data_IF_412610221444
#
_entry.id   IF_412610221444
#
_cell.length_a   1.000
_cell.length_b   1.000
_cell.length_c   1.000
_cell.angle_alpha   90.00
_cell.angle_beta   90.00
_cell.angle_gamma   90.00
#
_symmetry.space_group_name_H-M   'P 1'
#
loop_
_entity.id
_entity.type
_entity.pdbx_description
1 polymer ?
#
# COMPACT_ATOMS: atom_id res chain seq x y z
N UNK A 1 -15.00 -17.53 -7.06
CA UNK A 1 -15.39 -17.22 -5.78
C UNK A 1 -15.43 -15.75 -5.84
N UNK A 2 -17.03 -15.34 -5.69
CA UNK A 2 -17.50 -14.24 -6.00
C UNK A 2 -16.55 -12.77 -5.58
N UNK A 3 -16.36 -11.83 -6.42
CA UNK A 3 -15.71 -10.93 -6.26
C UNK A 3 -16.34 -9.78 -5.56
N UNK A 4 -15.82 -9.59 -4.45
CA UNK A 4 -16.32 -8.97 -3.97
C UNK A 4 -16.12 -7.24 -3.92
N UNK A 5 -17.41 -6.41 -4.62
CA UNK A 5 -17.35 -5.37 -5.17
C UNK A 5 -18.04 -4.35 -4.04
N UNK A 6 -17.67 -2.72 -4.49
CA UNK A 6 -18.49 -1.47 -3.92
C UNK A 6 -18.82 -1.10 -5.14
N UNK A 7 -19.90 -0.16 -5.31
CA UNK A 7 -20.18 0.47 -6.22
C UNK A 7 -20.60 2.11 -5.47
N UNK A 8 -20.15 3.12 -6.02
CA UNK A 8 -20.76 4.35 -5.74
C UNK A 8 -22.70 4.40 -5.70
N UNK A 9 -23.34 5.07 -5.07
CA UNK A 9 -24.70 4.89 -4.99
C UNK A 9 -25.18 5.76 -6.15
N UNK A 10 -24.48 6.46 -7.29
CA UNK A 10 -24.65 6.85 -8.81
C UNK A 10 -24.11 5.09 -9.57
N UNK A 11 -22.85 4.34 -9.27
CA UNK A 11 -23.05 4.03 -9.90
C UNK A 11 -21.70 3.89 -11.00
N UNK A 12 -21.16 5.68 -10.60
CA UNK A 12 -19.72 5.87 -11.20
C UNK A 12 -18.43 5.58 -10.62
N UNK A 13 -18.62 5.26 -9.63
CA UNK A 13 -17.78 4.13 -9.38
C UNK A 13 -17.56 2.86 -8.83
N UNK A 14 -16.76 2.12 -9.56
CA UNK A 14 -16.68 0.57 -8.78
C UNK A 14 -15.22 0.23 -8.12
N UNK A 15 -15.12 -0.32 -7.35
CA UNK A 15 -13.82 -0.81 -6.69
C UNK A 15 -13.78 -2.14 -6.32
N UNK A 16 -12.94 -3.12 -6.48
CA UNK A 16 -13.07 -4.61 -6.28
C UNK A 16 -11.62 -4.76 -5.37
N UNK A 17 -11.89 -5.85 -4.50
CA UNK A 17 -10.45 -6.76 -4.03
C UNK A 17 -10.99 -7.83 -4.12
N UNK A 18 -9.76 -8.50 -4.13
CA UNK A 18 -9.38 -10.47 -4.26
C UNK A 18 -8.23 -10.32 -3.43
N UNK A 19 -8.35 -11.43 -2.98
CA UNK A 19 -6.64 -12.35 -2.19
C UNK A 19 -5.92 -12.90 -2.96
N UNK A 20 -4.98 -12.94 -3.25
CA UNK A 20 -3.49 -13.31 -3.87
C UNK A 20 -3.69 -15.21 -3.60
N UNK A 21 -3.75 -16.00 -4.49
CA UNK A 21 -3.46 -17.63 -3.96
C UNK A 21 -2.50 -17.35 -2.49
N UNK A 22 -2.77 -18.28 -2.18
CA UNK A 22 -2.12 -18.80 -0.33
C UNK A 22 -0.48 -19.25 -0.25
N UNK A 23 -0.04 -18.99 -1.29
CA UNK A 23 1.10 -19.28 -1.17
C UNK A 23 2.16 -18.49 -1.77
N UNK A 24 1.10 -17.00 -2.44
CA UNK A 24 1.68 -15.60 -2.90
C UNK A 24 1.14 -14.67 -1.82
N UNK A 25 0.81 -15.01 -0.79
CA UNK A 25 -0.08 -14.04 0.15
C UNK A 25 1.14 -12.99 1.22
N UNK A 26 2.29 -14.46 1.12
CA UNK A 26 3.41 -13.19 1.70
C UNK A 26 4.15 -12.30 0.88
N UNK A 27 3.85 -12.41 -0.30
CA UNK A 27 4.57 -11.63 -1.27
C UNK A 27 3.76 -10.58 -2.37
N UNK A 28 2.18 -10.57 -1.76
CA UNK A 28 1.34 -9.95 -2.76
C UNK A 28 0.38 -10.00 -1.38
N UNK A 29 0.30 -8.46 -0.80
CA UNK A 29 -0.90 -7.83 -0.10
C UNK A 29 -2.43 -8.30 -0.34
N UNK A 30 -2.73 -7.85 -1.96
CA UNK A 30 -4.04 -7.95 -2.46
C UNK A 30 -3.86 -7.48 -4.02
N UNK A 31 -4.78 -7.83 -4.73
CA UNK A 31 -5.13 -7.58 -6.18
C UNK A 31 -6.49 -6.79 -5.70
N UNK A 32 -6.36 -5.39 -6.67
CA UNK A 32 -7.57 -4.88 -6.44
C UNK A 32 -7.66 -4.15 -7.74
N UNK A 33 -8.96 -3.24 -8.54
CA UNK A 33 -9.32 -2.69 -9.50
C UNK A 33 -10.43 -1.83 -9.12
N UNK A 34 -9.83 -0.70 -10.09
CA UNK A 34 -10.72 0.24 -9.89
C UNK A 34 -11.53 0.73 -10.89
N UNK A 35 -12.74 1.56 -10.97
CA UNK A 35 -13.37 1.87 -12.33
C UNK A 35 -14.11 3.32 -11.70
N UNK A 36 -14.00 4.33 -13.07
CA UNK A 36 -14.71 5.43 -13.00
C UNK A 36 -15.16 5.62 -14.35
N UNK A 37 -16.52 6.12 -13.83
CA UNK A 37 -17.45 6.27 -15.52
C UNK A 37 -17.79 7.96 -14.90
N UNK A 38 -16.95 8.92 -14.95
CA UNK A 38 -17.41 10.44 -15.32
C UNK A 38 -17.54 11.11 -16.55
N UNK A 39 -18.25 12.26 -16.82
CA UNK A 39 -18.28 12.46 -17.74
C UNK A 39 -17.08 13.25 -18.42
N UNK A 40 -17.65 13.51 -19.70
CA UNK A 40 -16.09 13.98 -20.17
C UNK A 40 -15.68 15.37 -19.58
N UNK A 41 -14.53 15.65 -18.68
CA UNK A 41 -14.56 17.21 -18.25
C UNK A 41 -14.60 17.15 -17.03
N UNK A 42 -15.59 15.70 -16.61
CA UNK A 42 -15.21 16.12 -14.92
C UNK A 42 -13.96 15.24 -14.19
N UNK A 43 -13.73 15.70 -13.09
CA UNK A 43 -12.44 15.29 -12.92
C UNK A 43 -13.26 14.90 -11.08
N UNK A 44 -12.44 13.90 -10.59
CA UNK A 44 -12.61 13.15 -9.56
C UNK A 44 -11.90 13.31 -8.53
N UNK A 45 -11.93 13.92 -7.37
CA UNK A 45 -10.77 13.42 -6.53
C UNK A 45 -10.66 12.56 -5.23
N UNK A 46 -9.34 11.82 -5.06
CA UNK A 46 -9.08 10.98 -3.80
C UNK A 46 -7.83 10.69 -3.52
N UNK A 47 -7.62 10.44 -1.87
CA UNK A 47 -6.32 10.06 -1.54
C UNK A 47 -6.19 8.97 -1.31
N UNK A 48 -4.08 8.92 -1.74
CA UNK A 48 -3.48 7.32 -1.86
C UNK A 48 -2.63 7.65 -0.14
N UNK A 49 -3.57 6.79 0.68
CA UNK A 49 -2.73 6.59 1.73
C UNK A 49 -1.46 6.16 1.58
N UNK A 50 -0.56 6.62 3.07
CA UNK A 50 1.19 5.77 2.70
C UNK A 50 0.68 4.20 2.66
N UNK A 51 1.28 3.52 1.90
CA UNK A 51 1.53 2.22 1.67
C UNK A 51 3.09 1.40 1.55
N UNK A 52 2.61 0.04 1.71
CA UNK A 52 3.54 -0.39 0.73
C UNK A 52 3.61 -0.23 -0.70
N UNK A 53 4.74 -0.91 -1.24
CA UNK A 53 4.83 -0.45 -3.09
C UNK A 53 3.12 -1.10 -3.65
N UNK A 54 2.97 -1.03 -4.73
CA UNK A 54 2.17 -1.69 -5.73
C UNK A 54 2.38 -1.23 -7.72
N UNK A 55 2.15 -1.99 -8.36
CA UNK A 55 2.23 -2.14 -9.55
C UNK A 55 0.54 -1.80 -10.01
N UNK A 56 0.29 -1.13 -11.09
CA UNK A 56 -1.15 -0.21 -11.30
C UNK A 56 -0.91 -0.27 -13.47
N UNK A 57 -1.83 -0.83 -13.27
CA UNK A 57 -2.20 -1.11 -14.74
C UNK A 57 -3.48 -0.16 -15.15
N UNK A 58 -3.22 1.27 -16.32
CA UNK A 58 -4.47 1.68 -16.58
C UNK A 58 -4.97 0.77 -17.70
N UNK A 59 -6.07 0.00 -17.79
CA UNK A 59 -6.32 -0.53 -19.29
C UNK A 59 -7.62 0.82 -20.03
N UNK A 60 -7.57 0.24 -21.17
CA UNK A 60 -7.96 1.34 -22.08
C UNK A 60 -7.27 2.42 -21.70
N UNK A 61 -8.15 3.77 -22.53
CA UNK A 61 -8.51 4.71 -22.96
C UNK A 61 -8.49 5.67 -21.09
N UNK A 62 -8.15 6.54 -20.72
CA UNK A 62 -8.14 7.30 -19.15
C UNK A 62 -7.37 8.10 -18.74
N UNK A 63 -8.02 8.69 -17.67
CA UNK A 63 -6.69 9.81 -17.40
C UNK A 63 -6.68 9.71 -15.61
N UNK A 64 -5.48 9.68 -15.26
CA UNK A 64 -5.44 10.37 -13.30
C UNK A 64 -4.31 11.05 -13.76
N UNK A 65 -3.84 11.12 -12.79
CA UNK A 65 -2.60 12.56 -12.05
C UNK A 65 -2.67 12.21 -10.49
N UNK A 66 -1.66 11.84 -10.08
CA UNK A 66 -1.21 12.64 -8.76
C UNK A 66 -0.36 13.41 -8.03
N UNK A 67 -0.35 14.13 -6.99
CA UNK A 67 0.40 15.01 -6.26
C UNK A 67 1.19 14.11 -4.78
N UNK A 68 2.32 13.74 -4.68
CA UNK A 68 2.99 12.75 -3.66
C UNK A 68 4.11 13.42 -3.09
N UNK A 69 3.81 13.98 -1.78
CA UNK A 69 4.67 15.00 -1.31
C UNK A 69 5.00 16.10 -2.50
N UNK A 70 6.12 16.89 -3.02
CA UNK A 70 6.60 17.75 -3.52
C UNK A 70 6.52 17.21 -4.91
N UNK A 71 5.83 16.18 -5.60
CA UNK A 71 6.23 15.20 -6.93
C UNK A 71 4.65 15.48 -7.41
N UNK A 72 4.88 16.04 -8.31
CA UNK A 72 3.34 15.84 -9.66
C UNK A 72 3.87 15.20 -11.02
N UNK A 73 2.63 14.20 -10.80
CA UNK A 73 1.92 12.97 -11.51
C UNK A 73 1.01 13.41 -12.41
N UNK A 74 1.27 14.22 -13.13
CA UNK A 74 -0.19 14.57 -13.95
C UNK A 74 -0.33 15.21 -15.39
N UNK A 75 0.04 14.08 -16.46
CA UNK A 75 -0.54 12.97 -16.43
C UNK A 75 0.14 11.53 -15.69
N UNK A 76 -0.19 10.78 -15.07
CA UNK A 76 0.64 9.79 -14.36
C UNK A 76 0.85 8.21 -15.37
N UNK A 77 1.69 7.95 -15.09
CA UNK A 77 2.28 6.36 -15.99
C UNK A 77 1.21 5.60 -16.08
N UNK A 78 0.64 5.49 -17.58
CA UNK A 78 0.04 4.52 -17.79
C UNK A 78 -0.15 3.02 -17.17
N UNK A 79 1.54 2.49 -16.76
CA UNK A 79 2.00 1.18 -16.47
C UNK A 79 2.78 2.27 -15.13
N UNK A 80 2.08 2.07 -13.59
CA UNK A 80 2.96 2.89 -12.81
C UNK A 80 3.39 1.94 -11.56
N UNK A 81 4.45 1.85 -11.26
CA UNK A 81 4.93 1.32 -10.23
C UNK A 81 4.93 2.54 -8.85
N UNK A 82 4.55 2.18 -7.97
CA UNK A 82 4.32 3.08 -6.68
C UNK A 82 5.56 2.35 -5.61
N UNK A 83 6.21 3.19 -5.58
CA UNK A 83 7.54 2.56 -4.30
C UNK A 83 6.43 2.63 -2.92
N UNK A 84 7.11 2.13 -1.84
CA UNK A 84 6.71 2.36 -0.74
C UNK A 84 6.99 3.98 -0.24
N UNK A 85 5.35 4.39 0.11
CA UNK A 85 4.97 5.83 0.56
C UNK A 85 5.36 5.97 2.31
N UNK A 86 5.58 7.34 2.18
CA UNK A 86 5.53 7.39 4.02
C UNK A 86 4.78 9.00 4.11
N UNK A 87 4.32 9.19 2.86
CA UNK A 87 3.05 10.91 2.62
C UNK A 87 1.99 10.13 2.03
N UNK A 88 0.56 10.79 2.51
CA UNK A 88 -0.18 10.31 1.75
C UNK A 88 -0.09 11.07 0.36
N UNK A 89 -0.83 10.67 -0.79
CA UNK A 89 -0.83 11.31 -2.15
C UNK A 89 -2.31 11.31 -1.90
N UNK A 90 -2.30 12.53 -3.21
CA UNK A 90 -3.71 13.14 -3.90
C UNK A 90 -3.68 13.43 -5.13
N UNK A 91 -4.67 12.59 -5.48
CA UNK A 91 -5.45 11.96 -7.33
C UNK A 91 -6.43 12.59 -7.42
N UNK A 92 -5.96 12.90 -8.59
CA UNK A 92 -7.22 13.33 -9.46
C UNK A 92 -7.03 12.05 -10.72
N UNK A 93 -8.49 11.69 -11.17
CA UNK A 93 -9.08 10.89 -12.07
C UNK A 93 -10.21 11.37 -13.02
N UNK A 94 -10.27 11.02 -14.06
CA UNK A 94 -11.59 11.00 -15.23
C UNK A 94 -11.99 9.66 -15.49
N UNK A 95 -12.69 9.34 -16.46
CA UNK A 95 -13.43 8.11 -16.51
C UNK A 95 -11.53 7.20 -16.38
N UNK A 96 -11.67 6.04 -16.05
CA UNK A 96 -10.35 4.87 -15.90
C UNK A 96 -11.37 3.85 -15.58
N UNK A 97 -10.41 2.47 -15.95
CA UNK A 97 -9.70 1.38 -15.66
C UNK A 97 -8.62 1.19 -15.01
N UNK A 98 -8.73 0.65 -13.70
CA UNK A 98 -7.37 0.29 -13.28
C UNK A 98 -7.12 -1.11 -12.39
N UNK A 99 -6.60 -1.99 -12.81
CA UNK A 99 -5.82 -3.51 -12.48
C UNK A 99 -4.77 -2.99 -10.99
N UNK A 100 -4.33 -3.61 -10.24
CA UNK A 100 -3.65 -3.77 -9.34
C UNK A 100 -2.65 -4.59 -8.61
N UNK A 101 -1.52 -4.51 -8.38
CA UNK A 101 -1.54 -5.89 -7.35
C UNK A 101 -0.05 -5.36 -6.19
N UNK A 102 -0.89 -5.01 -5.21
CA UNK A 102 -0.21 -4.36 -3.71
C UNK A 102 0.89 -5.32 -3.39
N UNK A 103 1.87 -5.27 -3.41
CA UNK A 103 3.38 -6.09 -3.07
C UNK A 103 3.86 -5.48 -1.60
N UNK A 104 3.89 -6.57 -1.28
CA UNK A 104 4.30 -6.07 0.73
C UNK A 104 5.71 -6.51 0.31
N UNK A 105 7.09 -6.06 1.48
CA UNK A 105 8.40 -5.93 1.20
C UNK A 105 8.84 -6.74 0.76
N UNK A 106 8.41 -8.24 1.00
CA UNK A 106 9.05 -9.65 0.92
C UNK A 106 8.67 -9.77 -1.00
N UNK A 107 7.94 -8.88 -1.26
CA UNK A 107 7.10 -9.03 -2.65
C UNK A 107 7.92 -8.53 -3.27
N UNK A 108 8.75 -6.80 -3.03
CA UNK A 108 9.54 -6.08 -3.41
C UNK A 108 10.28 -6.78 -3.44
N UNK A 109 10.99 -7.27 -2.40
CA UNK A 109 12.29 -8.11 -2.51
C UNK A 109 12.64 -9.33 -3.53
N UNK A 110 11.73 -10.12 -3.41
CA UNK A 110 11.93 -11.16 -4.28
C UNK A 110 11.48 -10.88 -6.19
N UNK A 111 10.27 -9.96 -6.05
CA UNK A 111 10.00 -9.76 -7.29
C UNK A 111 10.79 -8.63 -8.14
N UNK A 112 10.88 -7.63 -7.58
CA UNK A 112 11.40 -6.37 -8.14
C UNK A 112 13.15 -6.34 -7.74
N UNK A 113 13.42 -6.83 -6.78
CA UNK A 113 14.71 -7.10 -6.32
C UNK A 113 16.00 -5.66 -6.72
N UNK A 114 14.97 -4.25 -6.41
CA UNK A 114 15.98 -3.33 -6.10
C UNK A 114 15.94 -2.92 -5.00
N UNK A 115 16.78 -1.92 -4.73
CA UNK A 115 16.97 -0.80 -3.00
C UNK A 115 15.70 0.09 -3.30
N UNK A 116 14.62 -0.29 -2.31
CA UNK A 116 13.92 0.34 -2.14
C UNK A 116 13.07 1.94 -2.04
N UNK A 117 14.24 2.24 -1.07
CA UNK A 117 14.86 3.44 -0.93
C UNK A 117 14.81 4.32 -1.96
N UNK A 118 15.59 3.80 -3.32
CA UNK A 118 15.47 4.94 -4.17
C UNK A 118 13.82 4.85 -5.32
N UNK A 119 13.17 4.39 -5.11
CA UNK A 119 11.56 4.43 -5.18
C UNK A 119 10.88 5.05 -4.29
N UNK A 120 11.47 5.61 -3.18
CA UNK A 120 10.32 5.79 -1.47
C UNK A 120 9.61 6.93 -2.57
N UNK A 121 8.61 6.97 -2.03
CA UNK A 121 7.84 8.59 -1.75
C UNK A 121 7.71 8.76 -3.55
N UNK A 122 7.71 7.94 -4.42
CA UNK A 122 7.89 8.18 -6.41
C UNK A 122 6.77 7.10 -6.63
N UNK A 123 6.32 8.17 -7.73
CA UNK A 123 5.41 6.85 -8.44
C UNK A 123 6.87 7.07 -9.97
N UNK A 124 6.69 5.73 -10.71
CA UNK A 124 7.69 5.93 -11.98
C UNK A 124 6.89 4.53 -12.74
N UNK A 125 7.12 4.83 -14.20
CA UNK A 125 7.18 3.76 -14.88
C UNK A 125 7.42 2.65 -14.50
N UNK A 126 6.42 1.85 -14.73
CA UNK A 126 6.67 0.38 -14.40
C UNK A 126 8.05 -0.45 -15.05
N UNK A 127 8.02 -0.36 -16.49
CA UNK A 127 9.00 -0.63 -17.49
C UNK A 127 10.00 -0.07 -17.21
N UNK A 128 10.62 0.75 -16.44
CA UNK A 128 11.69 1.80 -16.25
C UNK A 128 12.61 0.45 -15.25
N UNK A 129 11.34 0.69 -14.12
CA UNK A 129 12.33 0.08 -12.92
C UNK A 129 12.06 -1.67 -13.13
N UNK A 130 11.59 -2.69 -13.53
CA UNK A 130 10.81 -3.74 -13.74
C UNK A 130 11.03 -4.16 -15.36
N UNK A 131 12.26 -4.12 -16.21
CA UNK A 131 12.08 -4.03 -17.83
C UNK A 131 12.03 -5.46 -18.03
N UNK A 132 10.69 -5.66 -19.16
CA UNK A 132 10.12 -6.94 -19.44
C UNK A 132 9.36 -7.43 -18.91
N UNK A 133 8.94 -7.72 -17.11
CA UNK A 133 8.03 -7.96 -16.69
C UNK A 133 7.04 -7.11 -16.59
N UNK A 134 6.89 -6.05 -16.35
CA UNK A 134 6.57 -5.20 -16.44
C UNK A 134 5.05 -4.88 -17.83
N UNK A 135 5.73 -5.35 -18.95
CA UNK A 135 5.11 -5.46 -19.96
C UNK A 135 4.07 -6.91 -20.40
N UNK A 136 5.21 -7.40 -20.17
CA UNK A 136 4.30 -9.03 -19.96
C UNK A 136 3.31 -8.97 -18.85
N UNK A 137 3.57 -8.93 -17.98
CA UNK A 137 2.48 -8.66 -16.63
C UNK A 137 1.48 -7.87 -17.65
N UNK A 138 1.40 -6.73 -18.01
CA UNK A 138 0.18 -5.62 -18.31
C UNK A 138 -0.31 -6.62 -19.47
N UNK A 139 0.33 -7.54 -20.80
CA UNK A 139 -0.38 -8.37 -21.27
C UNK A 139 -1.21 -9.20 -20.86
N UNK A 140 -0.62 -9.89 -19.91
CA UNK A 140 -1.32 -10.81 -19.28
C UNK A 140 -2.96 -10.36 -18.66
N UNK A 141 -2.78 -9.24 -18.06
CA UNK A 141 -3.66 -8.68 -17.17
C UNK A 141 -4.61 -8.16 -18.37
N UNK A 142 -4.76 -7.81 -19.33
CA UNK A 142 -5.39 -6.94 -20.25
C UNK A 142 -6.02 -7.89 -21.54
N UNK A 143 -5.54 -8.73 -21.52
CA UNK A 143 -6.34 -9.94 -22.23
C UNK A 143 -6.98 -11.51 -21.44
N UNK A 144 -7.08 -10.84 -19.78
CA UNK A 144 -7.63 -11.97 -19.47
C UNK A 144 -9.20 -11.27 -18.73
N UNK A 145 -10.18 -11.94 -18.76
CA UNK A 145 -11.52 -11.91 -18.30
C UNK A 145 -11.46 -12.01 -16.66
N UNK A 146 -10.55 -12.57 -15.87
CA UNK A 146 -10.22 -12.17 -14.97
C UNK A 146 -8.70 -11.89 -14.45
N UNK A 147 -8.33 -10.49 -14.21
CA UNK A 147 -7.16 -9.69 -13.55
C UNK A 147 -6.45 -10.39 -12.86
N UNK A 148 -7.37 -10.64 -11.45
CA UNK A 148 -6.88 -11.87 -10.48
C UNK A 148 -6.01 -12.68 -10.80
N UNK A 149 -6.67 -13.59 -11.40
CA UNK A 149 -6.01 -15.20 -11.74
C UNK A 149 -4.88 -14.89 -13.07
N UNK A 150 -4.94 -13.80 -13.87
CA UNK A 150 -3.96 -13.43 -14.40
C UNK A 150 -2.71 -13.12 -13.54
N UNK A 151 -2.69 -11.99 -12.48
CA UNK A 151 -1.59 -11.98 -11.57
C UNK A 151 -0.94 -12.63 -11.08
N UNK A 152 -2.23 -14.09 -10.49
CA UNK A 152 -1.67 -15.33 -9.51
C UNK A 152 -0.82 -16.11 -10.58
N UNK A 153 -1.19 -15.91 -11.54
CA UNK A 153 -0.36 -16.81 -12.73
C UNK A 153 0.94 -16.73 -12.81
N UNK A 154 0.94 -15.00 -13.10
CA UNK A 154 2.35 -14.84 -13.46
C UNK A 154 3.30 -14.43 -12.54
N UNK A 155 2.80 -14.17 -10.89
CA UNK A 155 3.56 -14.19 -10.06
C UNK A 155 3.62 -15.39 -9.48
N UNK A 156 3.47 -16.25 -9.48
CA UNK A 156 3.45 -18.20 -9.53
C UNK A 156 4.53 -18.62 -10.39
N UNK A 157 4.52 -18.31 -11.60
CA UNK A 157 5.77 -18.51 -12.59
C UNK A 157 6.92 -17.67 -12.14
N UNK A 158 7.02 -16.53 -12.12
CA UNK A 158 7.87 -15.73 -11.58
C UNK A 158 8.82 -15.72 -10.07
N UNK A 159 7.33 -16.46 -9.16
CA UNK A 159 8.75 -17.10 -7.96
C UNK A 159 9.11 -18.34 -7.85
N UNK A 160 8.67 -19.31 -8.82
CA UNK A 160 9.17 -20.43 -9.42
C UNK A 160 10.86 -20.00 -10.01
N UNK A 161 11.14 -18.80 -10.28
CA UNK A 161 12.43 -18.67 -11.14
C UNK A 161 13.02 -17.39 -10.38
N UNK A 162 12.26 -17.39 -9.33
CA UNK A 162 13.44 -16.13 -8.59
C UNK A 162 14.19 -17.00 -7.26
N UNK A 163 14.99 -16.39 -6.40
CA UNK A 163 15.78 -16.87 -5.55
C UNK A 163 14.90 -16.62 -4.23
N UNK A 164 14.82 -17.25 -3.34
CA UNK A 164 14.67 -16.76 -1.78
C UNK A 164 14.77 -15.53 -1.16
N UNK A 165 13.94 -14.60 -0.86
CA UNK A 165 14.14 -13.77 -0.48
C UNK A 165 15.06 -13.73 1.30
N UNK A 166 15.98 -12.47 1.46
CA UNK A 166 16.82 -12.84 3.16
C UNK A 166 15.52 -12.80 4.10
N UNK A 167 15.80 -13.80 5.07
CA UNK A 167 14.64 -14.46 6.36
C UNK A 167 14.49 -12.78 7.22
N UNK A 168 15.95 -12.23 7.02
CA UNK A 168 15.76 -11.14 8.15
C UNK A 168 14.40 -9.75 7.56
N UNK A 169 13.92 -9.48 6.10
CA UNK A 169 13.05 -8.84 5.76
C UNK A 169 11.61 -9.71 6.33
N UNK A 170 11.28 -11.03 6.48
CA UNK A 170 10.07 -11.18 7.04
C UNK A 170 10.28 -10.96 8.85
N UNK A 171 11.02 -11.10 9.36
CA UNK A 171 11.70 -11.25 10.45
C UNK A 171 11.38 -9.27 10.88
N UNK A 172 11.72 -8.80 9.58
CA UNK A 172 11.96 -7.57 9.89
C UNK A 172 10.47 -6.51 10.09
N UNK A 173 9.70 -7.01 9.21
CA UNK A 173 8.00 -7.09 8.72
C UNK A 173 7.13 -7.15 10.05
N UNK A 174 7.39 -8.05 10.78
CA UNK A 174 6.80 -8.78 11.65
C UNK A 174 6.84 -7.70 13.39
N UNK A 175 8.11 -7.36 12.99
CA UNK A 175 8.86 -6.57 14.27
C UNK A 175 7.54 -5.06 14.08
N UNK A 176 7.77 -4.47 12.51
CA UNK A 176 6.82 -3.57 12.08
C UNK A 176 5.84 -2.97 12.28
N UNK A 177 5.04 -4.18 12.56
CA UNK A 177 3.70 -4.56 12.52
C UNK A 177 2.94 -5.05 13.59
N UNK A 178 4.12 -4.71 14.50
CA UNK A 178 3.62 -5.28 16.08
C UNK A 178 3.35 -4.00 16.72
N UNK A 179 2.05 -3.86 17.48
CA UNK A 179 1.70 -2.13 17.92
C UNK A 179 2.94 -2.59 19.34
N UNK A 180 3.10 -3.64 20.29
CA UNK A 180 4.14 -3.22 20.68
C UNK A 180 5.43 -2.84 20.62
N UNK A 181 6.02 -2.67 19.64
CA UNK A 181 7.14 -2.75 19.59
C UNK A 181 6.87 -1.13 19.19
N UNK A 182 7.89 -0.70 20.03
CA UNK A 182 8.06 1.04 20.28
C UNK A 182 9.54 1.51 19.93
N UNK A 183 10.20 0.71 20.41
CA UNK A 183 11.82 1.47 20.42
C UNK A 183 12.52 0.66 19.58
N UNK A 184 13.66 1.02 18.68
CA UNK A 184 14.29 0.79 17.73
C UNK A 184 15.60 0.16 18.36
N UNK A 185 16.34 0.45 19.42
CA UNK A 185 17.17 -0.39 20.42
C UNK A 185 16.40 -2.09 20.81
N UNK A 186 15.16 -2.04 21.32
CA UNK A 186 14.84 -3.55 21.44
C UNK A 186 14.56 -4.10 20.15
N UNK A 187 14.01 -3.33 18.81
CA UNK A 187 14.00 -4.10 17.66
C UNK A 187 15.63 -4.45 17.25
N UNK A 188 16.70 -3.83 17.34
CA UNK A 188 17.46 -4.14 16.81
C UNK A 188 18.09 -5.08 17.61
N UNK A 189 18.05 -5.29 18.98
CA UNK A 189 18.09 -6.56 19.47
C UNK A 189 17.26 -7.90 18.90
N UNK A 190 16.17 -7.85 19.04
CA UNK A 190 15.67 -8.94 18.48
C UNK A 190 15.98 -9.16 17.13
N UNK A 191 16.04 -8.58 16.21
CA UNK A 191 17.16 -8.59 14.86
C UNK A 191 18.20 -9.19 15.34
N UNK A 192 19.03 -9.19 16.39
CA UNK A 192 20.61 -9.46 16.14
C UNK A 192 21.49 -8.76 15.22
N UNK A 193 21.01 -7.26 16.07
CA UNK A 193 21.86 -6.53 14.24
C UNK A 193 21.74 -5.17 15.40
N UNK A 194 23.61 -4.95 14.73
CA UNK A 194 23.47 -3.02 15.56
C UNK A 194 22.47 -2.07 14.53
N UNK A 195 22.38 -0.80 15.12
CA UNK A 195 21.10 -0.03 14.50
C UNK A 195 21.36 0.30 13.40
N UNK A 196 22.93 0.28 12.76
CA UNK A 196 23.08 0.88 11.40
C UNK A 196 23.00 -0.15 10.47
N UNK A 197 23.37 -1.37 10.44
CA UNK A 197 22.80 -2.44 10.10
C UNK A 197 21.64 -2.58 10.11
N UNK A 198 20.45 -2.35 10.57
CA UNK A 198 19.14 -2.45 10.68
C UNK A 198 18.39 -1.39 9.60
N UNK A 199 19.07 -0.14 10.01
CA UNK A 199 18.93 0.96 9.34
C UNK A 199 19.18 0.79 7.82
N UNK A 200 19.88 0.36 7.60
CA UNK A 200 20.67 -0.50 6.18
C UNK A 200 19.53 -1.46 5.71
N UNK A 201 18.96 -2.40 5.93
CA UNK A 201 17.80 -3.51 5.82
C UNK A 201 17.05 -2.83 5.36
N UNK A 202 16.17 -1.63 6.51
CA UNK A 202 15.03 -1.37 6.49
C UNK A 202 15.17 -0.06 5.36
N UNK A 203 15.91 0.76 5.12
CA UNK A 203 15.93 1.24 4.07
C UNK A 203 15.45 0.55 2.74
N UNK A 204 16.74 -0.38 2.11
CA UNK A 204 16.96 -0.84 0.91
C UNK A 204 15.73 -1.95 0.78
N UNK A 205 14.55 -2.55 1.85
CA UNK A 205 14.00 -3.78 1.63
C UNK A 205 12.19 -2.76 1.69
N UNK A 206 12.47 -1.79 2.57
CA UNK A 206 11.12 -1.39 2.80
C UNK A 206 11.20 0.22 2.87
N UNK A 207 12.15 0.61 2.02
CA UNK A 207 12.26 2.23 1.64
C UNK A 207 12.86 3.00 2.19
N UNK A 208 12.52 2.86 4.00
CA UNK A 208 12.72 3.46 4.78
C UNK A 208 13.31 3.36 6.28
N UNK A 209 13.63 4.14 6.81
CA UNK A 209 14.13 4.01 8.39
C UNK A 209 13.73 3.23 9.23
N UNK A 210 13.44 2.15 10.25
CA UNK A 210 12.46 1.24 11.12
C UNK A 210 12.15 2.75 11.90
N UNK A 211 12.42 4.06 12.29
CA UNK A 211 11.80 5.02 13.08
C UNK A 211 10.17 5.34 12.21
N UNK A 212 10.62 5.67 10.78
CA UNK A 212 9.68 6.54 10.01
C UNK A 212 9.07 5.58 9.92
N UNK A 213 8.77 4.20 9.89
CA UNK A 213 8.04 2.95 9.47
C UNK A 213 6.97 2.68 10.78
N UNK A 214 7.61 2.47 11.90
CA UNK A 214 7.29 2.53 13.26
C UNK A 214 5.78 3.80 13.51
N UNK A 215 6.55 5.11 13.18
CA UNK A 215 5.67 5.94 13.94
C UNK A 215 4.71 6.12 12.45
N UNK A 216 4.86 5.45 10.97
CA UNK A 216 3.87 5.10 10.26
C UNK A 216 2.62 4.38 10.54
N UNK A 217 3.58 3.25 10.72
CA UNK A 217 2.28 2.22 11.10
C UNK A 217 1.64 2.35 12.64
N UNK A 218 1.96 3.17 13.36
CA UNK A 218 1.21 4.28 14.74
C UNK A 218 0.24 4.85 13.80
N UNK A 219 0.87 5.82 13.34
CA UNK A 219 -0.31 6.63 12.33
C UNK A 219 -1.44 6.05 11.88
N UNK A 220 -1.05 5.04 11.20
CA UNK A 220 -2.18 4.34 10.11
C UNK A 220 -3.34 4.18 11.27
N UNK A 221 -2.97 3.44 12.11
CA UNK A 221 -3.51 2.71 13.47
C UNK A 221 -4.54 3.76 13.62
N UNK A 222 -3.86 4.82 14.22
CA UNK A 222 -4.95 5.91 15.03
C UNK A 222 -5.91 6.67 13.79
N UNK A 223 -5.46 6.71 12.70
CA UNK A 223 -6.12 7.61 11.38
C UNK A 223 -7.25 6.37 11.04
N UNK A 224 -7.01 5.39 11.52
CA UNK A 224 -7.86 4.18 10.59
C UNK A 224 -9.21 3.94 11.91
N UNK A 225 -8.87 4.22 13.24
CA UNK A 225 -9.53 4.23 13.92
C UNK A 225 -10.38 5.51 13.96
N UNK A 226 -10.12 6.53 13.65
CA UNK A 226 -10.72 7.87 13.57
C UNK A 226 -11.89 7.55 12.63
N UNK A 227 -10.97 7.48 11.73
CA UNK A 227 -12.12 7.26 10.45
C UNK A 227 -13.45 6.30 10.53
N UNK A 228 -13.66 5.25 11.63
CA UNK A 228 -14.02 4.57 11.52
C UNK A 228 -15.17 4.92 13.16
N UNK A 229 -14.91 6.18 13.75
CA UNK A 229 -15.67 6.69 14.62
C UNK A 229 -16.68 7.46 14.04
N UNK A 230 -17.70 7.65 14.55
CA UNK A 230 -18.14 8.78 13.93
C UNK A 230 -18.66 10.18 14.64
N UNK A 231 -17.71 10.24 15.97
CA UNK A 231 -17.91 11.21 17.00
C UNK A 231 -16.48 11.72 16.85
N UNK A 232 -16.92 13.45 17.15
CA UNK A 232 -15.24 13.70 17.45
C UNK A 232 -14.70 13.65 19.28
N UNK A 233 -13.85 13.85 19.58
CA UNK A 233 -13.28 13.75 20.67
C UNK A 233 -11.90 12.14 20.34
N UNK A 234 -11.60 12.62 19.57
CA UNK A 234 -10.41 11.72 19.43
C UNK A 234 -9.20 11.64 20.06
N UNK A 235 -8.94 12.09 21.35
CA UNK A 235 -8.37 12.05 22.27
C UNK A 235 -7.91 10.81 22.62
N UNK A 236 -9.29 9.86 23.27
CA UNK A 236 -8.93 8.83 23.60
C UNK A 236 -8.40 7.51 22.84
N UNK A 237 -8.62 7.61 21.47
CA UNK A 237 -8.23 6.90 20.22
C UNK A 237 -7.00 7.20 19.81
N UNK A 238 -6.15 8.15 20.13
CA UNK A 238 -4.96 8.89 19.50
C UNK A 238 -4.01 8.25 21.30
N UNK A 239 -4.83 8.32 21.97
CA UNK A 239 -3.96 7.39 22.90
C UNK A 239 -3.59 5.86 23.07
N UNK A 240 -4.65 5.66 23.03
CA UNK A 240 -4.70 3.75 22.57
C UNK A 240 -3.81 3.76 21.49
N UNK A 241 -3.85 4.39 20.61
CA UNK A 241 -2.53 4.46 19.27
C UNK A 241 -1.38 4.38 19.90
N UNK A 242 -1.09 4.84 20.82
CA UNK A 242 0.30 5.04 21.52
C UNK A 242 1.21 6.39 21.44
N UNK A 243 0.15 7.43 21.22
CA UNK A 243 0.71 8.83 21.72
C UNK A 243 0.41 9.50 23.08
N UNK A 244 1.50 9.79 23.71
CA UNK A 244 1.71 10.03 24.81
C UNK A 244 1.15 12.22 24.48
N UNK A 245 1.17 12.34 23.90
CA UNK A 245 0.17 13.53 23.58
C UNK A 245 -0.11 13.95 22.28
N UNK A 246 -1.57 15.15 22.61
CA UNK A 246 -1.68 15.70 21.33
C UNK A 246 -1.02 15.52 20.22
N UNK A 247 0.09 16.67 20.53
CA UNK A 247 0.86 17.64 19.66
C UNK A 247 1.35 16.54 19.05
N UNK A 248 1.89 15.38 19.31
CA UNK A 248 2.92 14.55 18.70
C UNK A 248 1.94 13.83 17.60
N UNK A 249 0.73 13.63 17.54
CA UNK A 249 -0.21 13.18 16.59
C UNK A 249 -0.47 14.40 15.84
N UNK A 250 -0.68 15.55 16.20
CA UNK A 250 -0.61 16.76 15.34
C UNK A 250 0.21 16.78 14.28
N UNK A 251 1.68 16.85 14.86
CA UNK A 251 3.14 16.34 14.06
C UNK A 251 3.16 15.34 12.95
N UNK A 252 2.57 14.20 13.67
CA UNK A 252 2.51 13.36 12.48
C UNK A 252 1.10 13.20 11.49
N UNK A 253 0.11 14.09 11.95
CA UNK A 253 -0.50 14.31 10.85
C UNK A 253 -0.25 15.25 9.43
N UNK A 254 0.26 15.80 10.19
CA UNK A 254 1.51 17.20 9.27
C UNK A 254 2.28 16.21 8.45
N UNK A 255 3.03 15.41 9.05
CA UNK A 255 4.17 14.63 8.45
C UNK A 255 3.57 13.52 6.85
N UNK A 256 2.25 13.17 7.77
CA UNK A 256 1.82 12.14 6.72
C UNK A 256 0.72 12.23 6.18
N UNK A 257 0.08 13.44 6.19
CA UNK A 257 -1.10 13.68 5.39
C UNK A 257 -1.10 15.43 4.64
N UNK A 258 -0.15 15.98 5.28
CA UNK A 258 0.38 17.10 4.77
C UNK A 258 -0.73 17.98 5.32
N UNK A 259 -1.34 17.97 6.06
CA UNK A 259 -2.78 18.32 6.82
C UNK A 259 -3.22 17.91 7.97
N UNK A 260 -3.90 19.36 8.78
CA UNK A 260 -4.88 18.41 10.27
C UNK A 260 -5.98 17.45 9.78
N UNK A 261 -5.86 16.58 10.94
CA UNK A 261 -7.13 15.24 10.75
C UNK A 261 -8.17 16.02 10.57
N UNK A 262 -8.52 16.93 10.94
CA UNK A 262 -10.01 17.74 10.99
C UNK A 262 -10.16 18.25 9.68
N UNK A 263 -9.20 18.72 9.08
CA UNK A 263 -9.29 18.59 7.46
C UNK A 263 -9.27 17.67 7.00
N UNK A 264 -8.59 16.59 6.85
CA UNK A 264 -8.66 14.79 6.45
C UNK A 264 -9.71 14.64 6.42
N UNK A 265 -10.32 14.19 7.37
CA UNK A 265 -12.12 14.05 7.89
C UNK A 265 -13.10 14.34 6.99
N UNK A 266 -12.91 15.79 6.93
CA UNK A 266 -13.77 16.50 5.93
C UNK A 266 -13.66 15.82 4.32
N UNK A 267 -12.45 15.73 4.07
CA UNK A 267 -12.22 16.14 2.88
C UNK A 267 -12.89 14.63 1.92
N UNK A 268 -13.87 14.59 0.64
CA UNK A 268 -13.77 13.56 -0.05
C UNK A 268 -12.98 12.87 -0.33
N UNK A 269 -13.12 11.46 -0.47
CA UNK A 269 -12.39 10.39 -0.55
C UNK A 269 -13.33 8.99 -0.71
N UNK A 270 -14.06 8.99 -2.15
CA UNK A 270 -14.99 7.98 -2.10
C UNK A 270 -14.44 6.52 -2.16
N UNK A 271 -13.00 6.53 -3.02
CA UNK A 271 -12.33 5.37 -3.36
C UNK A 271 -11.67 4.95 -2.20
N UNK A 272 -10.96 5.92 -1.63
CA UNK A 272 -10.17 5.31 -0.56
C UNK A 272 -11.28 4.74 0.99
N UNK A 273 -12.16 5.73 0.92
CA UNK A 273 -13.33 5.16 1.82
C UNK A 273 -14.09 3.75 1.74
N UNK A 274 -14.29 3.49 0.31
CA UNK A 274 -14.38 2.05 0.13
C UNK A 274 -13.66 1.39 0.41
N UNK A 275 -12.56 1.45 -0.19
CA UNK A 275 -11.41 0.52 -0.50
C UNK A 275 -10.93 0.27 1.16
N UNK A 276 -10.77 0.85 2.42
CA UNK A 276 -10.72 0.55 3.81
C UNK A 276 -11.97 -0.17 4.41
N UNK A 277 -13.11 -0.32 3.79
CA UNK A 277 -14.28 -1.26 3.65
C UNK A 277 -13.98 -2.26 3.40
N UNK A 278 -14.01 -2.33 2.11
CA UNK A 278 -13.50 -3.59 1.35
C UNK A 278 -12.46 -4.29 1.84
N UNK A 279 -11.00 -3.89 1.75
CA UNK A 279 -10.08 -4.23 2.21
C UNK A 279 -9.88 -4.98 3.67
N UNK A 280 -10.61 -4.33 4.53
CA UNK A 280 -11.22 -4.96 5.80
C UNK A 280 -11.69 -6.07 5.82
N UNK A 281 -13.22 -6.12 4.82
CA UNK A 281 -14.04 -7.47 4.32
C UNK A 281 -13.38 -8.36 4.19
N UNK A 282 -12.26 -8.07 2.95
CA UNK A 282 -12.01 -9.34 1.93
C UNK A 282 -10.70 -9.91 2.93
N UNK A 283 -9.61 -8.93 3.44
CA UNK A 283 -8.30 -9.33 3.60
C UNK A 283 -8.20 -9.39 4.91
N UNK A 284 -9.19 -8.79 6.30
CA UNK A 284 -9.20 -8.86 7.43
C UNK A 284 -7.77 -7.56 7.89
N UNK A 285 -7.70 -6.52 7.11
CA UNK A 285 -7.11 -5.60 7.41
C UNK A 285 -7.03 -4.07 6.82
N UNK A 286 -7.30 -3.17 6.74
CA UNK A 286 -8.15 -2.33 5.93
C UNK A 286 -7.23 -1.00 5.19
N UNK A 287 -5.69 -1.53 5.86
CA UNK A 287 -4.74 -0.44 5.08
C UNK A 287 -3.71 -1.63 4.74
N UNK A 288 -2.86 -1.32 3.14
CA UNK A 288 -1.89 -2.29 2.85
C UNK A 288 -0.47 -1.62 3.50
N UNK A 289 -0.24 -1.03 4.38
CA UNK A 289 1.04 -0.32 5.69
C UNK A 289 0.41 -1.14 6.66
N UNK A 290 -0.41 -2.08 7.15
CA UNK A 290 -0.84 -2.52 8.11
C UNK A 290 -0.53 -4.00 7.91
N UNK A 291 -0.90 -4.44 6.51
CA UNK A 291 -1.03 -6.16 5.56
C UNK A 291 -0.13 -6.72 7.00
N UNK A 292 -0.57 -7.54 7.81
CA UNK A 292 0.24 -8.85 8.71
C UNK A 292 1.31 -9.78 7.69
N UNK A 293 2.68 -10.44 7.78
CA UNK A 293 2.83 -11.13 7.05
C UNK A 293 2.32 -12.11 7.66
N UNK A 294 2.17 -13.31 6.68
CA UNK A 294 1.05 -14.32 7.11
C UNK A 294 1.94 -15.13 8.17
N UNK A 295 1.50 -15.73 8.70
CA UNK A 295 2.22 -16.38 10.04
C UNK A 295 2.86 -17.87 9.22
N UNK A 296 4.29 -17.60 9.56
CA UNK A 296 4.57 -19.09 8.76
C UNK A 296 4.06 -20.22 9.00
N UNK A 297 3.77 -20.98 7.85
CA UNK A 297 4.00 -22.31 7.66
C UNK A 297 5.04 -22.80 8.85
N UNK A 298 4.80 -23.43 9.97
CA UNK A 298 5.83 -24.49 10.86
C UNK A 298 6.03 -25.52 9.92
N UNK A 299 7.00 -25.45 9.32
CA UNK A 299 8.14 -26.52 8.85
C UNK A 299 8.22 -27.40 10.31
N UNK A 300 6.89 -28.48 10.07
CA UNK A 300 7.33 -29.47 10.71
C UNK A 300 8.24 -30.51 10.21
N UNK A 301 9.43 -30.74 10.86
CA UNK A 301 11.24 -31.06 10.68
C UNK A 301 10.58 -32.39 10.75
#
# INVERSE_FOLDING_TARGET
>A
MGQTAICSDDGRLSIWYERPAPHLSRYISAYDSYRSDLPSGEVGHDVLPPAWASIRFMLGDGYWGAKLGRRNYDPGPRDALFGPSSHAGFSRYGSMRVVCAGLTPLGWARFVAQDASLHADRIVDAGAVWPGHAAALRAAVEKADDPAAAFDAYFTDLLDRTEPEEPEIARLLELLLDPAMIAITEMAERMDMNPRTLGRLSARHFGFTPKLLLRRARFMRAMIQILRTDRGGWGALVHEAGYHDQSHFVRDCQLFLDMPMSAFVQRPKPMFEASLRLRAAVLGTPAQALHPAPQGLTISG
#
